data_IF_531442267916
#
_entry.id   IF_531442267916
#
_cell.length_a   1.000
_cell.length_b   1.000
_cell.length_c   1.000
_cell.angle_alpha   90.00
_cell.angle_beta   90.00
_cell.angle_gamma   90.00
#
_symmetry.space_group_name_H-M   'P 1'
#
loop_
_entity.id
_entity.type
_entity.pdbx_description
1 polymer ?
#
# COMPACT_ATOMS: atom_id res chain seq x y z
N UNK A 1 46.86 -1.91 26.12
CA UNK A 1 47.99 -0.82 25.78
C UNK A 1 47.17 0.82 25.36
N UNK A 2 47.67 1.29 26.62
CA UNK A 2 47.01 2.85 27.15
C UNK A 2 47.73 4.02 25.75
N UNK A 3 46.80 4.45 25.25
CA UNK A 3 47.07 5.28 24.47
C UNK A 3 47.71 6.41 25.47
N UNK A 4 48.84 6.93 25.70
CA UNK A 4 49.52 8.40 26.13
C UNK A 4 49.63 9.24 25.28
N UNK A 5 49.29 10.08 25.44
CA UNK A 5 49.08 11.38 24.91
C UNK A 5 50.20 11.91 24.26
N UNK A 6 51.33 11.87 24.25
CA UNK A 6 52.90 12.71 24.89
C UNK A 6 53.86 12.58 22.73
N UNK A 7 53.09 11.53 22.40
CA UNK A 7 53.62 11.79 20.57
C UNK A 7 52.27 11.42 19.92
N UNK A 8 51.78 12.37 19.44
CA UNK A 8 50.50 12.52 18.19
C UNK A 8 51.82 12.77 16.86
N UNK A 9 52.55 11.72 16.00
CA UNK A 9 53.09 12.69 15.31
C UNK A 9 51.68 13.31 14.01
N UNK A 10 51.96 14.23 14.00
CA UNK A 10 51.42 15.23 12.82
C UNK A 10 51.49 15.20 11.42
N UNK A 11 50.62 14.27 11.16
CA UNK A 11 51.14 13.54 9.45
C UNK A 11 50.56 14.97 8.83
N UNK A 12 51.60 15.77 8.69
CA UNK A 12 51.34 16.83 7.86
C UNK A 12 51.69 16.12 6.56
N UNK A 13 50.51 15.51 5.61
CA UNK A 13 50.32 15.47 3.91
C UNK A 13 51.18 16.36 3.41
N UNK A 14 52.22 15.97 2.94
CA UNK A 14 53.03 17.53 2.01
C UNK A 14 52.04 17.98 0.91
N UNK A 15 50.73 17.45 0.81
CA UNK A 15 49.86 18.37 -0.30
C UNK A 15 49.17 19.20 0.19
N UNK A 16 49.18 19.96 0.19
CA UNK A 16 47.95 21.63 0.31
C UNK A 16 46.19 20.93 0.36
N UNK A 17 45.77 19.83 0.99
CA UNK A 17 44.31 19.57 0.17
C UNK A 17 43.11 21.24 1.22
N UNK A 18 42.82 21.20 0.28
CA UNK A 18 41.47 22.50 0.45
C UNK A 18 40.06 21.72 0.75
N UNK A 19 39.97 20.41 -0.09
CA UNK A 19 38.53 20.15 0.30
C UNK A 19 38.64 19.14 0.72
N UNK A 20 37.91 18.83 2.06
CA UNK A 20 37.42 17.90 2.87
C UNK A 20 35.87 17.67 3.44
N UNK A 21 35.58 17.75 1.71
CA UNK A 21 34.00 17.02 2.22
C UNK A 21 34.13 15.44 2.34
N UNK A 22 33.14 14.59 2.78
CA UNK A 22 32.87 13.63 2.95
C UNK A 22 31.72 13.01 1.99
N UNK A 23 31.80 11.67 1.19
CA UNK A 23 30.74 11.21 0.12
C UNK A 23 29.68 10.44 1.25
N UNK A 24 28.27 10.94 1.23
CA UNK A 24 27.64 10.58 1.73
C UNK A 24 27.17 8.82 1.71
N UNK A 25 27.51 8.13 2.93
CA UNK A 25 27.53 6.87 3.36
C UNK A 25 26.52 6.16 3.15
N UNK A 26 25.42 6.93 4.14
CA UNK A 26 24.00 6.71 4.42
C UNK A 26 23.00 7.27 3.95
N UNK A 27 21.80 7.30 3.15
CA UNK A 27 21.21 7.66 2.53
C UNK A 27 19.53 6.87 3.10
N UNK A 28 18.53 8.08 3.38
CA UNK A 28 17.35 7.88 3.86
C UNK A 28 16.34 7.77 2.48
N UNK A 29 15.36 6.42 2.13
CA UNK A 29 14.57 6.83 1.03
C UNK A 29 13.74 5.99 1.52
N UNK A 30 12.22 6.51 1.80
CA UNK A 30 11.00 5.75 2.17
C UNK A 30 11.06 5.08 3.58
N UNK A 31 12.06 5.61 4.11
CA UNK A 31 11.52 5.41 5.44
C UNK A 31 12.23 4.09 5.86
N UNK A 32 13.66 3.81 4.88
CA UNK A 32 14.72 2.52 5.05
C UNK A 32 15.93 3.30 5.35
N UNK A 33 17.02 3.01 5.68
CA UNK A 33 18.70 3.29 6.01
C UNK A 33 18.94 2.21 5.12
N UNK A 34 19.45 3.13 4.04
CA UNK A 34 20.61 2.39 3.08
C UNK A 34 22.08 2.50 3.35
N UNK A 35 22.41 1.83 3.16
CA UNK A 35 24.42 1.58 3.06
C UNK A 35 24.46 2.24 1.85
N UNK A 36 25.29 3.34 1.14
CA UNK A 36 25.49 3.92 0.38
C UNK A 36 27.32 3.51 0.36
N UNK A 37 27.90 2.51 -0.46
CA UNK A 37 29.46 2.83 -0.56
C UNK A 37 29.95 3.46 -1.10
N UNK A 38 30.91 4.75 -0.67
CA UNK A 38 31.12 6.05 -1.50
C UNK A 38 32.17 5.67 -2.57
N UNK A 39 32.04 5.89 -3.85
CA UNK A 39 32.90 5.69 -4.60
C UNK A 39 34.25 6.41 -4.29
N UNK A 40 34.32 7.36 -3.84
CA UNK A 40 35.40 8.85 -3.92
C UNK A 40 35.60 9.31 -2.00
N UNK A 41 36.78 9.52 -1.84
CA UNK A 41 36.98 9.20 -0.65
C UNK A 41 37.14 10.81 0.15
N UNK A 42 37.65 11.03 0.86
CA UNK A 42 37.46 12.62 1.89
C UNK A 42 38.47 13.18 0.56
N UNK A 43 37.75 14.24 0.40
CA UNK A 43 38.11 15.53 -0.36
C UNK A 43 38.07 15.32 -2.12
N UNK A 44 37.54 14.24 -2.44
CA UNK A 44 37.34 13.43 -3.64
C UNK A 44 38.54 12.45 -4.17
N UNK A 45 39.25 12.33 -3.65
CA UNK A 45 40.54 11.85 -3.44
C UNK A 45 39.81 10.20 -4.10
N UNK A 46 40.38 9.40 -5.32
CA UNK A 46 39.98 8.08 -5.80
C UNK A 46 39.88 7.44 -4.67
N UNK A 47 38.94 6.49 -3.35
CA UNK A 47 39.51 5.68 -3.22
C UNK A 47 40.26 4.53 -3.67
N UNK A 48 41.34 3.49 -3.44
CA UNK A 48 41.98 2.52 -3.78
C UNK A 48 40.87 1.86 -3.44
N UNK A 49 39.64 1.41 -4.33
CA UNK A 49 38.37 0.13 -4.61
C UNK A 49 39.25 -1.04 -5.25
N UNK A 50 40.13 -1.94 -4.64
CA UNK A 50 40.42 -3.20 -4.74
C UNK A 50 38.98 -3.76 -4.93
N UNK A 51 38.34 -3.49 -6.22
CA UNK A 51 37.31 -4.43 -7.09
C UNK A 51 37.84 -5.80 -6.99
N UNK A 52 37.42 -6.56 -5.66
CA UNK A 52 37.90 -8.22 -5.54
C UNK A 52 36.93 -8.62 -6.74
N UNK A 53 37.50 -9.06 -8.07
CA UNK A 53 37.03 -9.81 -8.71
C UNK A 53 36.86 -11.26 -8.21
N UNK A 54 35.87 -11.79 -8.58
CA UNK A 54 35.25 -12.84 -7.77
C UNK A 54 36.77 -14.18 -7.71
N UNK A 55 37.87 -14.17 -8.90
CA UNK A 55 38.58 -15.12 -8.85
C UNK A 55 39.80 -14.72 -7.48
N UNK A 56 39.82 -13.52 -7.34
CA UNK A 56 40.70 -13.11 -6.49
C UNK A 56 40.85 -13.76 -4.95
N UNK A 57 39.80 -14.46 -4.76
CA UNK A 57 39.46 -15.34 -3.40
C UNK A 57 40.25 -16.58 -3.27
N UNK A 58 40.72 -17.27 -4.58
CA UNK A 58 40.96 -18.26 -4.00
C UNK A 58 42.88 -18.05 -4.01
N UNK A 59 43.56 -17.44 -4.36
CA UNK A 59 45.03 -17.15 -4.00
C UNK A 59 45.28 -17.00 -2.38
N UNK A 60 44.08 -15.71 -1.89
CA UNK A 60 44.13 -15.48 -0.32
C UNK A 60 43.64 -16.01 0.87
N UNK A 61 43.32 -17.45 0.53
CA UNK A 61 43.02 -18.20 0.89
C UNK A 61 44.64 -19.25 1.61
N UNK A 62 45.25 -19.27 1.20
CA UNK A 62 46.68 -19.44 1.15
C UNK A 62 47.32 -19.32 2.41
N UNK A 63 47.25 -17.96 3.16
CA UNK A 63 48.28 -16.91 4.17
C UNK A 63 46.93 -16.75 5.14
N UNK A 64 46.12 -18.01 6.04
CA UNK A 64 46.13 -17.74 7.46
C UNK A 64 45.72 -16.93 8.09
N UNK A 65 44.73 -15.68 7.82
CA UNK A 65 44.05 -14.74 8.58
C UNK A 65 42.86 -14.50 8.10
N UNK A 66 41.98 -15.35 8.97
CA UNK A 66 40.67 -14.93 8.76
C UNK A 66 40.31 -13.44 8.88
N UNK A 67 39.85 -12.96 8.00
CA UNK A 67 39.52 -11.50 8.31
C UNK A 67 37.67 -11.96 8.75
N UNK A 68 37.76 -11.48 9.94
CA UNK A 68 36.69 -11.98 10.94
C UNK A 68 35.79 -10.51 10.37
N UNK A 69 35.00 -10.33 9.52
CA UNK A 69 33.87 -9.27 9.27
C UNK A 69 33.38 -9.06 11.10
N UNK A 70 33.66 -7.62 11.01
CA UNK A 70 32.71 -7.54 12.60
C UNK A 70 31.43 -7.33 12.67
N UNK A 71 31.53 -8.23 13.64
CA UNK A 71 29.96 -8.87 13.74
C UNK A 71 28.93 -7.52 13.61
N UNK A 72 27.67 -7.70 12.50
CA UNK A 72 27.17 -6.75 13.06
C UNK A 72 26.26 -6.61 14.27
N UNK A 73 26.05 -4.90 14.18
CA UNK A 73 25.62 -4.75 15.60
C UNK A 73 23.88 -5.28 15.78
N UNK A 74 24.13 -6.47 16.42
CA UNK A 74 22.43 -6.87 16.57
C UNK A 74 21.26 -5.91 16.91
N UNK A 75 20.72 -5.49 16.05
CA UNK A 75 19.19 -4.48 15.81
C UNK A 75 18.42 -5.83 16.12
N UNK A 76 17.35 -5.53 17.05
CA UNK A 76 16.37 -6.50 17.33
C UNK A 76 15.53 -6.21 16.65
N UNK A 77 14.47 -7.68 15.89
CA UNK A 77 13.79 -6.93 14.71
C UNK A 77 12.49 -6.07 15.10
N UNK A 78 11.97 -5.71 16.16
CA UNK A 78 10.98 -5.24 16.32
C UNK A 78 11.42 -3.74 16.04
N UNK A 79 13.20 -3.49 16.15
CA UNK A 79 13.47 -1.83 15.95
C UNK A 79 13.56 -1.37 14.04
N UNK A 80 14.22 -2.70 13.67
CA UNK A 80 14.15 -2.65 12.27
C UNK A 80 12.72 -2.32 11.15
N UNK A 81 11.82 -3.55 11.57
CA UNK A 81 10.73 -3.92 10.95
C UNK A 81 9.38 -3.42 11.13
N UNK A 82 9.27 -2.00 11.36
CA UNK A 82 7.46 -1.87 11.58
C UNK A 82 7.07 -1.45 10.34
N UNK A 83 7.72 -1.69 9.74
CA UNK A 83 6.82 -1.97 8.15
C UNK A 83 5.60 -2.61 7.83
N UNK A 84 4.22 -2.69 7.07
CA UNK A 84 3.26 -2.89 7.33
C UNK A 84 3.12 -3.07 5.41
N UNK A 85 3.19 -4.51 4.72
CA UNK A 85 2.78 -4.78 3.73
C UNK A 85 0.86 -4.68 3.36
N UNK A 86 0.60 -3.67 2.60
CA UNK A 86 -1.07 -3.85 2.27
C UNK A 86 -1.02 -4.22 0.94
N UNK A 87 -1.87 -5.29 0.76
CA UNK A 87 -2.52 -5.60 -0.75
C UNK A 87 -4.10 -5.18 -0.93
N UNK A 88 -4.46 -5.23 -1.95
CA UNK A 88 -6.10 -4.81 -2.36
C UNK A 88 -5.92 -6.23 -2.77
N UNK A 89 -7.80 -7.17 -2.21
CA UNK A 89 -8.11 -8.48 -2.91
C UNK A 89 -9.37 -8.12 -3.02
N UNK A 90 -9.96 -9.04 -3.59
CA UNK A 90 -11.87 -9.21 -3.43
C UNK A 90 -12.38 -10.92 -3.10
N UNK A 91 -13.13 -10.72 -3.01
CA UNK A 91 -13.96 -12.54 -2.29
C UNK A 91 -15.02 -12.31 -3.09
N UNK A 92 -15.38 -13.47 -3.91
CA UNK A 92 -17.12 -13.67 -4.37
C UNK A 92 -17.38 -14.07 -3.08
N UNK A 93 -18.99 -13.84 -2.95
CA UNK A 93 -20.02 -14.14 -2.10
C UNK A 93 -21.08 -15.16 -2.97
N UNK A 94 -21.58 -15.91 -2.60
CA UNK A 94 -22.44 -16.72 -2.85
C UNK A 94 -23.67 -16.00 -2.33
N UNK A 95 -24.74 -15.93 -2.73
CA UNK A 95 -26.19 -15.78 -2.32
C UNK A 95 -27.17 -16.19 -3.03
N UNK A 96 -27.30 -17.30 -2.46
CA UNK A 96 -28.40 -18.22 -2.06
C UNK A 96 -30.06 -18.02 -2.32
N UNK A 97 -30.32 -16.47 -1.71
CA UNK A 97 -31.77 -16.03 -1.32
C UNK A 97 -32.30 -15.08 -1.86
N UNK A 98 -31.20 -14.34 -3.12
CA UNK A 98 -31.76 -13.28 -4.28
C UNK A 98 -32.24 -13.96 -5.64
N UNK A 99 -33.50 -13.46 -6.15
CA UNK A 99 -34.22 -13.90 -7.21
C UNK A 99 -33.09 -13.07 -8.36
N UNK A 100 -32.61 -11.91 -7.53
CA UNK A 100 -31.99 -10.72 -8.56
C UNK A 100 -30.12 -11.44 -8.54
N UNK A 101 -29.72 -11.89 -7.41
CA UNK A 101 -28.20 -12.21 -7.83
C UNK A 101 -27.52 -13.15 -7.56
N UNK A 102 -26.39 -13.87 -8.39
CA UNK A 102 -26.11 -15.20 -7.90
C UNK A 102 -25.12 -14.96 -6.72
N UNK A 103 -24.31 -14.28 -7.24
CA UNK A 103 -22.52 -13.66 -6.10
C UNK A 103 -22.91 -12.25 -6.08
N UNK A 104 -21.86 -11.75 -5.38
CA UNK A 104 -21.56 -10.80 -4.62
C UNK A 104 -19.78 -10.38 -4.74
N UNK A 105 -19.41 -9.52 -5.84
CA UNK A 105 -18.11 -9.12 -5.21
C UNK A 105 -17.81 -8.01 -3.98
N UNK A 106 -17.00 -8.65 -3.30
CA UNK A 106 -16.64 -7.96 -1.84
C UNK A 106 -15.04 -7.51 -1.74
N UNK A 107 -14.52 -6.10 -2.06
CA UNK A 107 -13.41 -5.49 -1.55
C UNK A 107 -13.06 -5.92 -0.35
N UNK A 108 -11.45 -6.51 -0.29
CA UNK A 108 -10.70 -6.59 0.80
C UNK A 108 -9.84 -6.30 1.15
N UNK A 109 -9.08 -5.63 2.19
CA UNK A 109 -7.57 -4.92 2.21
C UNK A 109 -6.89 -5.84 3.00
N UNK A 110 -5.97 -6.82 2.60
CA UNK A 110 -5.18 -7.33 3.53
C UNK A 110 -4.18 -6.71 3.93
N UNK A 111 -3.92 -6.88 5.15
CA UNK A 111 -2.38 -6.37 6.10
C UNK A 111 -1.85 -7.38 6.04
N UNK A 112 -0.25 -7.12 6.09
CA UNK A 112 1.12 -8.38 6.18
C UNK A 112 1.69 -7.57 7.05
N UNK A 113 2.05 -7.94 8.60
CA UNK A 113 3.35 -7.26 9.20
C UNK A 113 4.24 -8.19 9.46
N UNK A 114 5.26 -7.56 8.99
CA UNK A 114 6.69 -7.85 8.98
C UNK A 114 7.67 -8.36 10.13
N UNK A 115 7.03 -7.73 11.46
CA UNK A 115 7.33 -7.48 12.41
C UNK A 115 7.10 -9.51 13.23
N UNK A 116 6.04 -9.88 12.74
CA UNK A 116 5.91 -10.73 13.32
C UNK A 116 4.98 -11.79 12.81
N UNK A 117 5.30 -11.41 11.17
CA UNK A 117 4.43 -11.95 9.88
C UNK A 117 3.11 -12.32 10.26
N UNK A 118 2.01 -11.46 11.13
CA UNK A 118 0.72 -12.05 11.54
C UNK A 118 0.37 -11.25 10.08
N UNK A 119 -1.14 -11.61 9.68
CA UNK A 119 -2.31 -10.78 8.65
C UNK A 119 -3.77 -10.56 9.60
N UNK A 120 -3.98 -9.69 8.67
CA UNK A 120 -5.29 -8.58 9.10
C UNK A 120 -6.28 -8.53 7.93
N UNK A 121 -7.20 -8.97 7.74
CA UNK A 121 -8.37 -8.69 7.31
C UNK A 121 -9.14 -7.53 7.33
N UNK A 122 -8.89 -6.11 6.73
CA UNK A 122 -10.48 -5.47 6.37
C UNK A 122 -11.61 -5.42 5.43
N UNK A 123 -12.35 -5.04 5.02
CA UNK A 123 -13.31 -5.16 4.08
C UNK A 123 -13.83 -3.32 4.38
N UNK A 124 -13.65 -2.45 3.26
CA UNK A 124 -13.52 -1.12 3.00
C UNK A 124 -15.12 -0.76 3.22
N UNK A 125 -15.48 -0.01 4.45
CA UNK A 125 -16.40 0.95 3.80
C UNK A 125 -17.32 1.45 2.32
N UNK A 126 -18.20 0.73 2.17
CA UNK A 126 -19.21 1.15 0.81
C UNK A 126 -20.33 1.63 1.18
N UNK A 127 -20.56 2.68 1.07
CA UNK A 127 -22.41 3.66 1.11
C UNK A 127 -23.37 2.72 0.35
N UNK A 128 -24.63 2.87 1.38
CA UNK A 128 -25.74 2.29 0.88
C UNK A 128 -25.04 0.54 0.65
N UNK A 129 -24.18 -0.06 0.96
CA UNK A 129 -24.06 -1.64 1.01
C UNK A 129 -25.47 -2.42 2.08
N UNK A 130 -25.99 -2.05 3.57
CA UNK A 130 -26.62 -2.61 3.80
C UNK A 130 -26.48 -3.72 4.49
N UNK A 131 -24.56 -4.29 4.20
CA UNK A 131 -24.33 -5.27 5.16
C UNK A 131 -23.40 -4.91 6.16
N UNK A 132 -22.86 -5.26 7.26
CA UNK A 132 -22.14 -5.10 8.19
C UNK A 132 -20.46 -5.46 7.42
N UNK A 133 -19.53 -4.12 7.85
CA UNK A 133 -18.38 -4.00 7.31
C UNK A 133 -17.32 -3.38 7.97
N UNK A 134 -16.48 -4.01 7.70
CA UNK A 134 -14.80 -3.37 8.90
C UNK A 134 -14.06 -4.42 8.80
N UNK A 135 -13.68 -4.62 10.29
CA UNK A 135 -12.88 -5.91 10.83
C UNK A 135 -13.54 -7.54 10.45
N UNK A 136 -12.80 -7.93 9.56
CA UNK A 136 -13.34 -9.19 8.55
C UNK A 136 -12.62 -10.37 9.69
N UNK A 137 -11.22 -10.25 9.38
CA UNK A 137 -9.97 -11.34 10.09
C UNK A 137 -9.43 -10.53 11.26
N UNK A 138 -9.20 -10.82 12.33
CA UNK A 138 -8.44 -10.28 12.80
C UNK A 138 -7.32 -10.45 12.79
N UNK A 139 -5.95 -9.46 13.87
CA UNK A 139 -4.76 -9.59 13.81
C UNK A 139 -3.99 -11.14 14.17
N UNK A 140 -3.60 -12.04 13.27
CA UNK A 140 -2.97 -13.13 13.73
C UNK A 140 -2.11 -13.94 12.87
N UNK A 141 -1.47 -14.96 12.83
CA UNK A 141 -0.86 -15.63 11.68
C UNK A 141 -1.88 -16.58 11.13
N UNK A 142 -1.81 -16.54 9.78
CA UNK A 142 -3.58 -17.13 9.19
C UNK A 142 -2.86 -18.51 8.52
N UNK A 143 -3.28 -19.51 8.67
CA UNK A 143 -2.87 -21.13 8.22
C UNK A 143 -3.39 -20.81 6.76
N UNK A 144 -1.78 -21.64 6.60
CA UNK A 144 -1.99 -21.98 4.70
C UNK A 144 -2.24 -23.60 4.52
N UNK A 145 -2.37 -24.22 5.70
CA UNK A 145 -2.32 -26.10 5.30
C UNK A 145 -2.92 -26.55 6.63
N UNK A 146 -3.42 -27.44 6.62
CA UNK A 146 -3.78 -28.44 8.32
C UNK A 146 -2.41 -28.39 8.96
N UNK A 147 -1.40 -28.74 8.03
CA UNK A 147 -0.04 -28.74 8.89
C UNK A 147 0.29 -27.82 9.48
N UNK A 148 -0.38 -26.47 9.82
CA UNK A 148 0.48 -25.49 10.40
C UNK A 148 0.99 -24.86 10.20
N UNK A 149 1.06 -24.53 9.15
CA UNK A 149 2.37 -23.78 7.92
C UNK A 149 1.02 -22.51 7.64
N UNK A 150 2.08 -21.06 8.13
CA UNK A 150 1.44 -19.66 7.97
C UNK A 150 1.69 -19.17 6.39
N UNK A 151 0.75 -18.33 5.90
CA UNK A 151 0.96 -17.45 4.71
C UNK A 151 2.63 -16.62 5.48
N UNK A 152 3.64 -16.15 4.32
CA UNK A 152 4.62 -15.67 4.18
C UNK A 152 4.31 -14.43 2.95
N UNK A 153 4.92 -13.27 3.22
CA UNK A 153 5.07 -12.07 2.20
C UNK A 153 5.43 -12.46 1.00
N UNK A 154 5.98 -13.66 1.14
CA UNK A 154 6.43 -14.39 -0.16
C UNK A 154 5.48 -15.80 -0.99
N UNK A 155 4.53 -15.69 -0.35
CA UNK A 155 3.68 -16.68 -1.16
C UNK A 155 1.99 -15.31 -1.93
N UNK A 156 2.28 -14.06 -1.11
CA UNK A 156 1.73 -13.71 -1.60
C UNK A 156 1.93 -12.52 -2.77
N UNK A 157 1.03 -12.64 -4.11
CA UNK A 157 1.32 -11.52 -5.33
C UNK A 157 0.39 -11.50 -6.07
N UNK A 158 -0.05 -10.36 -6.45
CA UNK A 158 -0.61 -10.07 -7.67
C UNK A 158 -0.96 -11.52 -8.83
N UNK A 159 -2.85 -11.55 -8.24
CA UNK A 159 -3.15 -12.46 -9.55
C UNK A 159 -2.84 -13.92 -8.67
N UNK A 160 -2.64 -13.59 -7.29
CA UNK A 160 -3.01 -15.05 -6.59
C UNK A 160 -3.47 -15.12 -5.64
N UNK A 161 -4.48 -16.71 -5.51
CA UNK A 161 -5.70 -16.62 -4.62
C UNK A 161 -5.12 -17.37 -3.79
N UNK A 162 -5.40 -16.58 -2.22
CA UNK A 162 -5.47 -16.95 -0.78
C UNK A 162 -6.82 -17.24 -0.37
N UNK A 163 -6.06 -19.22 0.15
CA UNK A 163 -7.58 -19.20 1.18
C UNK A 163 -7.19 -18.70 2.64
N UNK A 164 -8.33 -18.39 3.41
CA UNK A 164 -8.50 -18.72 4.44
C UNK A 164 -9.89 -18.58 5.23
N UNK A 165 -9.83 -19.79 5.69
CA UNK A 165 -11.28 -20.29 6.23
C UNK A 165 -12.07 -20.33 5.35
N UNK A 166 -11.98 -21.49 4.55
CA UNK A 166 -12.91 -21.42 3.34
C UNK A 166 -13.35 -20.66 2.22
N UNK A 167 -12.34 -19.47 2.83
CA UNK A 167 -12.92 -18.37 1.92
C UNK A 167 -11.18 -17.96 0.51
N UNK A 168 -11.37 -17.89 -0.63
CA UNK A 168 -10.91 -17.53 -1.31
C UNK A 168 -10.77 -15.94 -1.54
N UNK A 169 -9.45 -15.68 -1.41
CA UNK A 169 -9.59 -14.23 -1.74
C UNK A 169 -8.41 -13.80 -3.05
N UNK A 170 -8.70 -13.45 -3.99
CA UNK A 170 -7.94 -13.00 -5.13
C UNK A 170 -7.64 -11.82 -5.17
N UNK A 171 -6.21 -11.92 -4.87
CA UNK A 171 -5.01 -10.36 -4.63
C UNK A 171 -5.08 -9.72 -6.44
N UNK A 172 -5.81 -8.53 -6.28
CA UNK A 172 -5.68 -7.57 -7.46
C UNK A 172 -4.62 -6.78 -8.12
N UNK A 173 -4.05 -6.25 -6.52
CA UNK A 173 -2.96 -5.23 -6.66
C UNK A 173 -2.57 -4.85 -5.36
N UNK A 174 -1.08 -4.33 -5.04
CA UNK A 174 -0.67 -3.93 -3.72
C UNK A 174 -0.51 -2.09 -3.91
N UNK A 175 0.06 -1.46 -3.08
CA UNK A 175 0.33 -0.51 -3.08
C UNK A 175 2.06 -0.13 -2.91
N UNK A 176 2.62 1.04 -3.34
CA UNK A 176 3.33 1.18 -3.83
C UNK A 176 4.56 0.75 -3.42
N UNK A 177 4.93 1.34 -1.84
CA UNK A 177 5.78 0.66 -1.00
C UNK A 177 5.86 -0.41 -1.16
N UNK A 178 4.72 -1.77 -0.94
CA UNK A 178 4.70 -3.12 -1.35
C UNK A 178 5.50 -3.66 -2.17
N UNK A 179 5.15 -2.57 -3.70
CA UNK A 179 5.66 -3.29 -4.53
C UNK A 179 7.20 -2.78 -4.41
N UNK A 180 7.75 -1.98 -4.45
CA UNK A 180 9.41 -1.60 -3.92
C UNK A 180 9.88 -2.72 -3.37
N UNK A 181 9.71 -3.16 -1.85
CA UNK A 181 9.64 -4.02 -1.17
C UNK A 181 9.90 -5.54 -1.45
N UNK A 182 8.84 -5.92 -2.25
CA UNK A 182 8.89 -7.37 -3.02
C UNK A 182 9.91 -7.25 -4.07
N UNK A 183 10.25 -6.17 -4.62
CA UNK A 183 11.07 -6.22 -5.40
C UNK A 183 12.46 -6.15 -5.15
N UNK A 184 12.57 -5.57 -3.95
CA UNK A 184 14.08 -5.60 -3.49
C UNK A 184 13.97 -6.84 -2.52
N UNK A 185 13.30 -7.74 -2.60
CA UNK A 185 12.92 -8.90 -1.89
C UNK A 185 13.19 -9.93 -2.93
N UNK A 186 13.82 -9.50 -4.15
CA UNK A 186 13.56 -10.71 -5.45
C UNK A 186 12.17 -11.23 -6.04
N UNK A 187 11.30 -10.60 -5.61
CA UNK A 187 9.77 -10.96 -6.48
C UNK A 187 9.19 -10.38 -7.47
N UNK A 188 9.45 -10.80 -8.45
CA UNK A 188 8.53 -9.94 -9.40
C UNK A 188 7.02 -9.72 -9.81
N UNK A 189 6.11 -9.25 -9.47
CA UNK A 189 5.19 -8.57 -9.17
C UNK A 189 4.12 -8.93 -10.39
N UNK A 190 3.24 -9.66 -10.68
CA UNK A 190 2.17 -9.59 -11.92
C UNK A 190 1.52 -8.51 -12.44
N UNK A 191 1.09 -7.91 -12.88
CA UNK A 191 0.48 -6.96 -13.76
C UNK A 191 -1.08 -6.68 -13.04
N UNK A 192 -1.31 -5.48 -12.50
CA UNK A 192 -2.56 -5.54 -11.73
C UNK A 192 -3.51 -5.57 -12.75
N UNK A 193 -4.61 -6.02 -11.63
CA UNK A 193 -6.20 -6.43 -12.24
C UNK A 193 -7.27 -5.73 -11.14
N UNK A 194 -8.10 -5.12 -12.18
CA UNK A 194 -9.29 -4.94 -11.69
C UNK A 194 -10.54 -5.34 -10.84
N UNK A 195 -10.84 -4.85 -9.86
CA UNK A 195 -12.11 -5.79 -9.01
C UNK A 195 -13.53 -6.15 -10.37
N UNK A 196 -13.61 -7.40 -10.42
CA UNK A 196 -14.53 -7.83 -11.60
C UNK A 196 -15.71 -6.97 -10.98
N UNK A 197 -16.49 -6.39 -11.69
CA UNK A 197 -18.21 -5.88 -11.40
C UNK A 197 -18.75 -6.69 -10.94
N UNK A 198 -19.84 -6.60 -10.22
CA UNK A 198 -20.71 -7.57 -9.73
C UNK A 198 -22.37 -7.68 -10.35
N UNK A 199 -23.02 -8.54 -10.70
CA UNK A 199 -24.07 -8.15 -11.60
C UNK A 199 -25.09 -7.54 -10.24
N UNK A 200 -25.29 -7.40 -8.69
CA UNK A 200 -25.76 -5.82 -8.11
C UNK A 200 -25.42 -4.76 -7.99
N UNK A 201 -24.18 -4.24 -8.49
CA UNK A 201 -23.69 -3.05 -8.48
C UNK A 201 -24.09 -2.98 -9.63
N UNK A 202 -23.50 -3.32 -11.39
CA UNK A 202 -24.04 -3.02 -12.41
C UNK A 202 -25.60 -2.97 -12.60
N UNK A 203 -27.06 -3.41 -11.75
CA UNK A 203 -28.06 -3.04 -11.97
C UNK A 203 -28.68 -1.61 -11.10
N UNK A 204 -27.78 -1.65 -10.37
CA UNK A 204 -27.95 -0.42 -9.44
C UNK A 204 -27.63 0.75 -10.17
N UNK A 205 -26.59 0.44 -11.06
CA UNK A 205 -25.81 2.14 -12.18
C UNK A 205 -27.20 2.56 -12.60
N UNK A 206 -27.91 1.46 -13.29
CA UNK A 206 -29.00 1.90 -14.22
C UNK A 206 -30.38 2.81 -13.61
N UNK A 207 -30.66 2.51 -12.23
CA UNK A 207 -31.57 3.43 -11.50
C UNK A 207 -31.30 4.38 -10.68
N UNK A 208 -31.15 5.72 -10.97
CA UNK A 208 -31.09 6.85 -10.18
C UNK A 208 -32.21 7.86 -10.90
N UNK A 209 -33.59 7.10 -10.39
CA UNK A 209 -34.89 8.30 -10.78
C UNK A 209 -34.57 8.96 -10.38
N UNK A 210 -34.02 10.35 -11.62
CA UNK A 210 -34.19 12.05 -11.40
C UNK A 210 -35.39 12.22 -11.47
N UNK A 211 -36.07 12.25 -10.41
CA UNK A 211 -37.53 13.02 -10.37
C UNK A 211 -37.27 14.27 -10.45
N UNK A 212 -37.11 14.81 -11.72
CA UNK A 212 -37.22 16.43 -12.20
C UNK A 212 -39.00 16.17 -11.76
N UNK A 213 -39.35 16.64 -10.19
CA UNK A 213 -40.64 17.32 -10.66
C UNK A 213 -40.48 18.35 -11.66
N UNK A 214 -41.81 18.25 -13.03
CA UNK A 214 -41.53 19.46 -13.56
C UNK A 214 -42.02 20.23 -12.73
N UNK A 215 -41.93 21.85 -13.02
CA UNK A 215 -42.42 22.86 -12.32
C UNK A 215 -43.56 23.32 -12.28
N UNK A 216 -45.08 22.27 -12.44
CA UNK A 216 -46.18 22.38 -12.74
C UNK A 216 -46.83 23.74 -11.63
N UNK A 217 -46.55 25.08 -12.57
CA UNK A 217 -47.58 26.15 -12.01
C UNK A 217 -46.70 26.79 -11.44
N UNK A 218 -45.73 28.05 -12.04
CA UNK A 218 -45.51 29.22 -11.76
C UNK A 218 -46.58 30.02 -11.16
N UNK A 219 -46.98 29.72 -9.87
CA UNK A 219 -48.32 30.38 -9.52
C UNK A 219 -47.30 31.58 -9.13
N UNK A 220 -46.29 32.16 -8.79
CA UNK A 220 -45.79 33.82 -8.78
C UNK A 220 -46.00 34.48 -9.90
N UNK A 221 -45.29 33.83 -11.35
CA UNK A 221 -45.93 34.00 -12.61
C UNK A 221 -47.24 34.99 -13.15
N UNK A 222 -47.87 33.36 -12.94
CA UNK A 222 -49.46 33.73 -12.47
C UNK A 222 -50.05 34.84 -12.04
N UNK A 223 -49.74 35.02 -10.57
CA UNK A 223 -50.05 35.95 -9.71
C UNK A 223 -49.82 37.04 -10.28
N UNK A 224 -48.16 37.59 -10.97
CA UNK A 224 -48.13 38.83 -10.93
C UNK A 224 -48.46 38.93 -12.87
N UNK A 225 -49.19 37.72 -13.63
CA UNK A 225 -49.32 38.56 -14.60
C UNK A 225 -51.11 39.08 -14.77
N UNK A 226 -51.39 38.27 -13.57
CA UNK A 226 -53.36 38.90 -13.19
C UNK A 226 -53.54 39.95 -12.18
N UNK A 227 -52.42 39.89 -11.75
CA UNK A 227 -52.31 41.00 -10.47
C UNK A 227 -52.65 42.78 -10.89
N UNK A 228 -54.04 42.77 -10.40
CA UNK A 228 -54.94 43.85 -10.79
C UNK A 228 -55.88 44.00 -12.02
N UNK A 229 -56.01 42.66 -12.24
CA UNK A 229 -56.98 42.23 -13.41
C UNK A 229 -58.15 41.52 -12.72
N UNK A 230 -59.40 41.87 -12.93
CA UNK A 230 -60.40 41.90 -12.18
C UNK A 230 -61.53 41.88 -13.35
N UNK A 231 -62.33 40.31 -13.69
CA UNK A 231 -63.57 40.78 -14.87
C UNK A 231 -64.70 40.76 -14.08
N UNK A 232 -65.44 41.96 -13.75
CA UNK A 232 -66.38 42.44 -13.78
C UNK A 232 -67.46 41.85 -14.79
N UNK A 233 -68.81 40.92 -14.27
CA UNK A 233 -70.11 40.22 -14.49
C UNK A 233 -70.98 40.89 -14.61
N UNK A 234 -71.62 41.49 -15.20
CA UNK A 234 -73.31 42.07 -14.02
C UNK A 234 -74.39 40.81 -14.89
N UNK A 235 -74.77 40.42 -13.81
CA UNK A 235 -75.76 39.39 -13.98
C UNK A 235 -76.97 39.67 -13.62
N UNK A 236 -78.21 39.69 -14.61
CA UNK A 236 -79.38 40.44 -14.02
C UNK A 236 -80.07 38.44 -13.57
N UNK A 237 -80.58 39.42 -12.10
CA UNK A 237 -81.05 38.11 -11.69
C UNK A 237 -82.95 38.72 -12.17
N UNK A 238 -83.66 37.69 -13.12
CA UNK A 238 -85.35 37.88 -13.20
C UNK A 238 -85.60 37.00 -12.08
N UNK A 239 -86.04 37.62 -11.09
CA UNK A 239 -87.51 36.78 -9.97
C UNK A 239 -89.13 37.12 -10.98
N UNK A 240 -89.25 35.60 -10.86
CA UNK A 240 -90.66 35.64 -10.73
C UNK A 240 -91.52 35.45 -10.42
#
# INVERSE_FOLDING_TARGET
TVFTPVHAFMNISPSLKNAFHRPQTLVFSDGLNLPNHPTIGIGGEPLLTRQLNQNDNIELRASGSQVQSMPDDFVPHYVGNDKVLRFFAYFKEDCQYSAKEVYRVRPVVIYYYLLDNTMEMYEPAVENSGIPQGKRIKRHCFPKNEHGETYLWKDLNIDVDIEVYGVKYRITHCDEFTKRFMERGGIVLNTPQDIPVDPYTKRREFHIPSHTTPSCYDRRGKFLAMDGKVHELDSFFLFE
#
